data_IF_197493527412
#
_entry.id   IF_197493527412
#
_cell.length_a   1.000
_cell.length_b   1.000
_cell.length_c   1.000
_cell.angle_alpha   90.00
_cell.angle_beta   90.00
_cell.angle_gamma   90.00
#
_symmetry.space_group_name_H-M   'P 1'
#
loop_
_entity.id
_entity.type
_entity.pdbx_description
1 polymer ?
#
# COMPACT_ATOMS: atom_id res chain seq x y z
N UNK A 1 3.17 26.39 9.49
CA UNK A 1 3.97 25.95 8.42
C UNK A 1 4.16 24.58 9.04
N UNK A 2 4.48 23.16 7.87
CA UNK A 2 4.79 22.21 8.94
C UNK A 2 6.40 22.16 8.69
N UNK A 3 6.49 21.62 9.83
CA UNK A 3 8.47 20.99 9.88
C UNK A 3 8.64 19.91 9.74
N UNK A 4 9.63 19.77 9.76
CA UNK A 4 9.89 17.69 10.21
C UNK A 4 10.00 17.61 11.36
N UNK A 5 9.59 18.37 12.46
CA UNK A 5 9.69 17.67 13.99
C UNK A 5 8.27 17.50 14.15
N UNK A 6 7.15 17.58 13.12
CA UNK A 6 6.06 17.62 12.94
C UNK A 6 5.44 16.08 12.60
N UNK A 7 6.75 15.17 11.82
CA UNK A 7 6.65 14.12 10.39
C UNK A 7 7.15 13.17 11.39
N UNK A 8 6.49 12.01 11.33
CA UNK A 8 6.98 10.91 11.99
C UNK A 8 7.04 9.92 10.05
N UNK A 9 8.03 8.83 10.41
CA UNK A 9 8.11 8.12 9.10
C UNK A 9 7.66 6.61 9.80
N UNK A 10 6.98 6.09 9.30
CA UNK A 10 6.79 4.47 9.32
C UNK A 10 7.58 3.31 8.57
N UNK A 11 8.84 2.49 8.90
CA UNK A 11 9.30 1.86 8.05
C UNK A 11 8.85 0.48 8.50
N UNK A 12 8.24 -0.66 7.58
CA UNK A 12 8.37 -1.67 8.20
C UNK A 12 9.09 -2.59 7.63
N UNK A 13 10.04 -3.60 8.51
CA UNK A 13 11.05 -4.57 8.66
C UNK A 13 11.02 -5.92 8.09
N UNK A 14 11.30 -6.68 6.94
CA UNK A 14 11.44 -7.40 6.96
C UNK A 14 11.93 -8.29 5.93
N UNK A 15 13.21 -8.59 7.16
CA UNK A 15 15.01 -9.74 6.34
C UNK A 15 15.76 -8.42 5.78
N UNK A 16 15.83 -7.45 6.58
CA UNK A 16 16.31 -6.30 5.95
C UNK A 16 17.80 -6.32 5.37
N UNK A 17 18.07 -6.01 4.38
CA UNK A 17 19.17 -5.77 4.16
C UNK A 17 20.56 -4.86 4.72
N UNK A 18 22.13 -5.03 4.92
CA UNK A 18 22.51 -3.87 5.54
C UNK A 18 22.06 -2.53 4.69
N UNK A 19 22.33 -2.12 3.40
CA UNK A 19 21.92 -1.04 2.88
C UNK A 19 20.08 -0.56 3.56
N UNK A 20 19.47 -1.47 3.55
CA UNK A 20 18.48 -1.28 3.90
C UNK A 20 18.48 -0.43 5.52
N UNK A 21 18.98 -0.91 6.18
CA UNK A 21 19.38 -0.91 7.59
C UNK A 21 20.17 0.35 7.53
N UNK A 22 20.85 0.81 6.69
CA UNK A 22 21.70 2.09 6.78
C UNK A 22 20.52 3.39 5.90
N UNK A 23 20.20 3.52 5.51
CA UNK A 23 18.94 4.25 4.99
C UNK A 23 17.90 4.02 6.55
N UNK A 24 17.23 3.79 6.95
CA UNK A 24 16.67 3.91 8.00
C UNK A 24 17.35 3.94 8.90
N UNK A 25 19.07 4.12 9.39
CA UNK A 25 19.54 4.92 10.32
C UNK A 25 19.83 6.33 9.99
N UNK A 26 20.29 6.70 8.86
CA UNK A 26 20.11 7.55 8.02
C UNK A 26 18.94 8.71 8.21
N UNK A 27 17.80 8.45 7.72
CA UNK A 27 16.64 8.57 7.87
C UNK A 27 16.07 9.02 9.40
N UNK A 28 16.43 8.39 10.33
CA UNK A 28 16.13 8.22 11.87
C UNK A 28 17.07 9.74 12.13
N UNK A 29 18.21 10.05 11.58
CA UNK A 29 18.95 11.24 12.25
C UNK A 29 18.05 12.70 11.77
N UNK A 30 17.15 12.48 10.41
CA UNK A 30 16.19 13.67 10.22
C UNK A 30 15.04 14.01 10.45
N UNK A 31 14.29 12.34 11.21
CA UNK A 31 12.78 12.77 11.07
C UNK A 31 12.45 11.63 12.51
N UNK A 32 11.57 11.82 12.94
CA UNK A 32 11.27 10.71 14.49
C UNK A 32 10.45 9.18 13.18
N UNK A 33 11.56 8.62 13.02
CA UNK A 33 11.36 7.41 12.78
C UNK A 33 11.00 5.97 13.49
N UNK A 34 9.79 5.43 12.78
CA UNK A 34 9.19 4.58 14.10
C UNK A 34 9.97 3.31 12.82
N UNK A 35 11.14 2.29 12.96
CA UNK A 35 11.17 1.43 12.30
C UNK A 35 10.48 -0.26 13.57
N UNK A 36 9.87 -1.00 12.56
CA UNK A 36 8.78 -2.03 13.04
C UNK A 36 9.45 -3.54 12.31
N UNK A 37 10.31 -4.16 13.01
CA UNK A 37 11.24 -5.47 12.80
C UNK A 37 9.90 -6.63 12.59
N UNK A 38 9.60 -6.93 11.61
CA UNK A 38 8.42 -7.98 11.33
C UNK A 38 8.99 -9.16 11.05
N UNK A 39 10.34 -9.73 10.99
CA UNK A 39 11.14 -10.65 10.38
C UNK A 39 11.05 -11.71 11.16
N UNK A 40 10.91 -12.05 12.27
CA UNK A 40 11.17 -13.10 13.64
C UNK A 40 9.91 -13.36 13.82
N UNK A 41 8.72 -12.53 14.26
CA UNK A 41 7.17 -12.91 14.57
C UNK A 41 6.69 -11.80 13.47
N UNK A 42 6.47 -12.93 12.05
CA UNK A 42 5.70 -11.96 11.01
C UNK A 42 4.01 -12.14 10.87
N UNK A 43 3.40 -10.98 11.94
CA UNK A 43 2.76 -10.19 12.12
C UNK A 43 1.76 -10.25 10.81
N UNK A 44 2.31 -9.76 9.55
CA UNK A 44 1.81 -8.89 8.71
C UNK A 44 1.91 -7.62 8.54
N UNK A 45 1.97 -6.87 7.14
CA UNK A 45 2.42 -5.32 7.29
C UNK A 45 1.45 -4.86 7.32
N UNK A 46 -0.16 -5.17 8.19
CA UNK A 46 -1.40 -4.67 8.42
C UNK A 46 -1.37 -4.32 10.02
N UNK A 47 -0.34 -5.26 10.79
CA UNK A 47 0.07 -5.53 11.88
C UNK A 47 1.10 -4.76 12.61
N UNK A 48 1.83 -4.66 11.43
CA UNK A 48 3.20 -4.10 11.73
C UNK A 48 2.79 -2.76 11.99
N UNK A 49 2.84 -2.30 10.75
CA UNK A 49 1.66 -0.85 10.62
C UNK A 49 1.21 0.07 11.42
N UNK A 50 0.64 -0.90 12.15
CA UNK A 50 -0.42 -0.92 13.21
C UNK A 50 0.15 -0.56 14.48
N UNK A 51 1.15 -0.92 14.59
CA UNK A 51 2.15 -1.20 16.14
C UNK A 51 2.78 0.41 15.80
N UNK A 52 3.42 0.24 14.78
CA UNK A 52 4.27 1.52 14.19
C UNK A 52 3.09 2.71 14.98
N UNK A 53 1.93 2.99 14.31
CA UNK A 53 1.17 3.80 14.53
C UNK A 53 0.20 4.57 15.55
N UNK A 54 0.48 3.15 16.45
CA UNK A 54 -0.04 3.13 17.88
C UNK A 54 0.77 3.89 18.67
N UNK A 55 2.20 3.67 18.00
CA UNK A 55 3.50 4.32 18.79
C UNK A 55 3.03 5.96 19.21
N UNK A 56 2.74 6.28 18.07
CA UNK A 56 2.20 7.71 17.34
C UNK A 56 0.75 8.89 17.87
N UNK A 57 -0.03 7.42 17.82
CA UNK A 57 -1.40 8.52 18.32
C UNK A 57 -1.12 9.32 19.67
N UNK A 58 -0.48 9.02 20.64
CA UNK A 58 -0.64 10.31 21.63
C UNK A 58 0.47 10.89 21.91
N UNK A 59 1.17 11.11 20.79
CA UNK A 59 2.32 12.08 21.00
C UNK A 59 1.72 13.67 20.02
N UNK A 60 1.70 14.59 20.32
CA UNK A 60 1.35 15.71 20.56
C UNK A 60 1.97 16.67 19.11
N UNK A 61 3.39 16.34 19.08
CA UNK A 61 3.75 17.21 18.28
C UNK A 61 3.98 16.42 17.24
N UNK A 62 3.38 15.48 16.58
CA UNK A 62 3.51 14.46 15.37
C UNK A 62 1.99 15.03 14.86
N UNK A 63 1.84 15.14 13.87
CA UNK A 63 0.70 15.47 13.12
C UNK A 63 0.77 15.00 11.72
N UNK A 64 1.75 14.52 10.91
CA UNK A 64 1.80 13.70 9.85
C UNK A 64 2.34 12.75 9.84
N UNK A 65 2.41 11.46 9.08
CA UNK A 65 2.33 10.25 8.94
C UNK A 65 3.32 9.84 7.51
N UNK A 66 4.26 9.63 7.24
CA UNK A 66 4.85 8.97 5.84
C UNK A 66 4.99 7.52 6.21
N UNK A 67 4.32 6.58 5.09
CA UNK A 67 5.33 5.47 5.14
C UNK A 67 6.06 5.08 4.18
N UNK A 68 7.29 4.26 4.08
CA UNK A 68 8.06 3.78 3.89
C UNK A 68 8.26 2.16 3.53
N UNK A 69 8.72 1.86 2.10
CA UNK A 69 8.69 0.09 2.34
C UNK A 69 10.54 0.40 3.15
N UNK A 70 11.07 -0.59 3.16
CA UNK A 70 12.64 -0.82 3.92
C UNK A 70 13.43 -0.68 2.71
N UNK A 71 12.66 -0.81 1.18
CA UNK A 71 13.73 -0.75 0.18
C UNK A 71 13.57 0.31 -0.63
N UNK A 72 12.72 1.37 -0.15
CA UNK A 72 12.46 2.87 -0.82
C UNK A 72 13.44 3.41 -0.41
N UNK A 73 14.00 4.07 -1.74
CA UNK A 73 14.95 5.35 -1.23
C UNK A 73 14.52 6.69 -2.13
N UNK A 74 14.24 8.06 -0.86
CA UNK A 74 14.01 8.66 -1.32
C UNK A 74 15.00 9.90 -0.65
N UNK A 75 14.51 11.05 -1.37
CA UNK A 75 15.34 12.21 -1.15
C UNK A 75 14.97 12.67 0.64
N UNK A 76 16.26 13.73 1.19
CA UNK A 76 15.85 14.36 2.53
C UNK A 76 15.17 14.79 2.92
N UNK A 77 14.62 14.83 2.21
CA UNK A 77 13.41 16.49 2.25
C UNK A 77 12.22 15.62 1.86
N UNK A 78 12.09 14.31 0.95
CA UNK A 78 10.97 13.99 0.21
C UNK A 78 9.69 14.01 1.44
N UNK A 79 10.22 13.56 2.77
CA UNK A 79 8.60 13.26 3.99
C UNK A 79 8.38 14.53 4.36
N UNK A 80 9.18 15.72 4.23
CA UNK A 80 8.47 17.36 4.40
C UNK A 80 7.62 17.76 3.03
N UNK A 81 8.18 17.35 2.01
CA UNK A 81 8.09 17.53 1.01
C UNK A 81 6.33 17.43 0.68
N UNK A 82 6.43 15.84 1.08
CA UNK A 82 5.17 15.02 1.01
C UNK A 82 3.89 15.70 1.53
N UNK A 83 4.34 16.04 2.75
CA UNK A 83 3.38 16.67 3.86
C UNK A 83 3.17 17.90 3.94
N UNK A 84 3.87 18.84 3.28
CA UNK A 84 3.61 20.13 2.79
C UNK A 84 2.71 20.25 1.00
N UNK A 85 2.50 18.90 0.57
CA UNK A 85 2.08 18.85 -0.68
C UNK A 85 0.44 18.34 0.20
N UNK A 86 0.59 17.12 1.12
CA UNK A 86 -0.75 16.90 1.56
C UNK A 86 -1.41 18.22 1.72
N UNK A 87 -1.22 19.27 2.61
CA UNK A 87 -1.48 20.37 3.29
C UNK A 87 -1.78 20.97 2.03
N UNK A 88 -1.29 21.48 1.29
CA UNK A 88 -1.43 22.19 0.14
C UNK A 88 -2.64 21.85 -0.49
N UNK A 89 -3.28 20.46 -0.93
CA UNK A 89 -4.47 19.81 -1.36
C UNK A 89 -5.16 19.76 -0.20
N UNK A 90 -5.36 19.64 1.00
CA UNK A 90 -6.19 19.28 2.08
C UNK A 90 -6.86 20.74 2.15
N UNK A 91 -6.30 22.04 1.87
CA UNK A 91 -7.52 23.09 1.70
C UNK A 91 -8.16 22.89 1.09
N UNK A 92 -8.75 22.02 0.28
CA UNK A 92 -9.05 22.46 -0.95
C UNK A 92 -10.52 20.64 -1.12
N UNK A 93 -9.78 19.99 -0.38
CA UNK A 93 -10.33 18.55 -0.19
C UNK A 93 -10.00 18.22 0.78
N UNK A 94 -11.09 17.01 1.65
CA UNK A 94 -10.82 16.40 2.80
C UNK A 94 -9.90 15.41 2.33
N UNK A 95 -8.60 15.94 2.20
CA UNK A 95 -7.76 14.70 1.96
C UNK A 95 -7.67 13.60 3.26
N UNK A 96 -7.75 12.13 2.82
CA UNK A 96 -7.14 11.52 3.91
C UNK A 96 -5.72 10.49 3.64
N UNK A 97 -5.18 10.16 2.54
CA UNK A 97 -4.30 10.09 2.40
C UNK A 97 -3.37 10.85 0.94
N UNK A 98 -2.50 11.08 0.89
CA UNK A 98 -1.58 11.09 -0.70
C UNK A 98 -0.47 10.41 -0.82
N UNK A 99 -0.09 10.02 -1.87
CA UNK A 99 1.01 8.98 -2.74
C UNK A 99 1.53 10.07 -3.13
N UNK A 100 2.79 9.37 -3.93
CA UNK A 100 3.36 10.26 -5.00
C UNK A 100 3.30 9.33 -6.31
N UNK A 101 3.58 10.06 -7.35
CA UNK A 101 4.02 8.81 -8.44
C UNK A 101 4.87 8.05 -7.92
N UNK A 102 4.37 6.77 -8.65
CA UNK A 102 4.84 5.49 -8.83
C UNK A 102 6.43 5.51 -10.06
N UNK A 103 7.20 5.75 -10.29
CA UNK A 103 8.42 5.03 -11.38
C UNK A 103 8.61 3.57 -10.88
N UNK A 104 8.26 2.95 -12.22
CA UNK A 104 9.24 1.84 -12.48
C UNK A 104 10.83 1.46 -12.68
N UNK A 105 11.85 0.97 -10.96
CA UNK A 105 13.23 1.54 -11.03
C UNK A 105 14.09 0.89 -12.16
N UNK A 106 13.42 -0.20 -13.05
CA UNK A 106 13.73 -1.02 -13.96
C UNK A 106 13.49 -0.63 -15.13
N UNK A 107 12.09 0.42 -15.79
CA UNK A 107 12.07 0.64 -16.93
C UNK A 107 11.69 2.07 -16.77
N UNK A 108 11.65 2.68 -15.83
CA UNK A 108 12.05 4.32 -16.00
C UNK A 108 10.30 4.65 -16.03
N UNK A 109 9.35 4.16 -16.91
CA UNK A 109 7.92 3.65 -16.87
C UNK A 109 6.99 3.94 -15.55
N UNK A 110 6.35 5.39 -15.72
CA UNK A 110 5.55 5.41 -14.20
C UNK A 110 4.25 4.81 -14.76
N UNK A 111 3.89 3.94 -13.35
CA UNK A 111 2.92 2.77 -12.76
C UNK A 111 1.67 2.98 -13.49
N UNK A 112 0.91 3.29 -14.83
CA UNK A 112 -0.28 3.58 -14.90
C UNK A 112 -1.25 2.06 -13.86
N UNK A 113 -2.44 3.14 -13.61
CA UNK A 113 -3.79 2.48 -13.32
C UNK A 113 -4.40 1.65 -14.07
N UNK A 114 -4.18 0.57 -14.61
CA UNK A 114 -4.89 -0.31 -15.38
C UNK A 114 -6.42 -0.66 -15.27
N UNK A 115 -7.06 -0.15 -14.19
CA UNK A 115 -8.25 0.02 -14.27
C UNK A 115 -9.20 1.33 -14.20
N UNK A 116 -8.33 2.67 -14.23
CA UNK A 116 -8.61 3.78 -13.95
C UNK A 116 -8.58 4.75 -15.17
N UNK A 117 -9.26 5.49 -16.05
CA UNK A 117 -8.62 6.64 -16.55
C UNK A 117 -8.37 7.57 -15.66
N UNK A 118 -7.48 8.27 -15.82
CA UNK A 118 -6.61 9.19 -14.73
C UNK A 118 -8.01 10.47 -15.36
N UNK A 119 -8.78 11.35 -14.39
CA UNK A 119 -9.42 12.31 -14.42
C UNK A 119 -8.79 13.33 -14.65
N UNK A 120 -8.93 14.43 -15.47
CA UNK A 120 -8.15 15.44 -15.48
C UNK A 120 -7.46 16.18 -14.24
N UNK A 121 -6.10 16.15 -14.28
CA UNK A 121 -5.84 16.55 -13.02
C UNK A 121 -5.94 17.97 -12.45
N UNK A 122 -6.26 17.94 -11.43
CA UNK A 122 -6.62 19.74 -11.18
C UNK A 122 -5.42 20.08 -9.75
N UNK A 123 -4.70 21.20 -10.33
CA UNK A 123 -4.01 21.19 -9.33
C UNK A 123 -3.01 20.54 -9.01
N UNK A 124 -2.79 19.51 -10.17
CA UNK A 124 -1.63 18.37 -9.91
C UNK A 124 -1.92 17.69 -8.84
N UNK A 125 -3.54 17.31 -8.62
CA UNK A 125 -3.33 16.40 -8.10
C UNK A 125 -4.30 14.85 -9.03
N UNK A 126 -4.66 14.34 -8.52
CA UNK A 126 -5.41 13.21 -9.46
C UNK A 126 -6.09 12.59 -8.07
N UNK A 127 -7.69 12.49 -8.13
CA UNK A 127 -8.35 11.30 -6.85
C UNK A 127 -8.11 9.89 -7.16
N UNK A 128 -8.19 9.15 -6.40
CA UNK A 128 -7.93 7.64 -6.47
C UNK A 128 -8.88 7.35 -5.29
N UNK A 129 -8.98 5.86 -6.14
CA UNK A 129 -10.30 5.24 -4.75
C UNK A 129 -9.76 4.83 -3.67
N UNK A 130 -8.06 4.15 -4.48
CA UNK A 130 -6.58 3.01 -3.60
C UNK A 130 -5.61 3.74 -4.05
N UNK A 131 -4.74 3.80 -2.62
CA UNK A 131 -3.34 4.19 -3.24
C UNK A 131 -2.39 3.13 -2.87
N UNK A 132 -1.18 2.71 -3.05
CA UNK A 132 -0.85 2.15 -2.26
C UNK A 132 0.28 2.65 -0.70
N UNK A 133 0.53 2.38 0.00
CA UNK A 133 0.95 3.26 1.53
C UNK A 133 2.48 3.35 1.30
N UNK A 134 3.22 2.65 0.36
CA UNK A 134 4.91 3.16 0.05
C UNK A 134 5.16 4.61 -0.78
N UNK A 135 5.69 5.55 0.26
CA UNK A 135 5.41 6.82 -0.26
C UNK A 135 4.62 7.87 -0.42
N UNK A 136 3.61 7.46 0.83
CA UNK A 136 2.56 8.15 1.18
C UNK A 136 2.48 8.86 2.45
N UNK A 137 1.70 9.66 2.43
CA UNK A 137 1.22 10.77 3.67
C UNK A 137 0.14 11.17 4.05
N UNK A 138 -0.60 10.70 5.34
CA UNK A 138 -1.73 10.76 6.26
C UNK A 138 -1.25 11.45 7.64
N UNK A 139 -2.44 11.91 7.95
CA UNK A 139 -2.61 12.81 9.59
C UNK A 139 -2.91 11.51 10.57
N UNK A 140 -2.65 12.13 11.58
CA UNK A 140 -2.71 11.55 13.03
C UNK A 140 -4.54 11.64 13.25
N UNK A 141 -4.78 13.23 12.48
CA UNK A 141 -6.10 12.63 12.40
C UNK A 141 -7.08 12.01 11.84
N UNK A 142 -6.82 12.08 10.38
CA UNK A 142 -6.87 11.16 9.57
C UNK A 142 -7.28 9.79 10.34
N UNK A 143 -6.10 8.96 10.98
CA UNK A 143 -5.84 8.05 11.50
C UNK A 143 -7.00 7.35 12.80
N UNK A 144 -7.06 8.51 13.32
CA UNK A 144 -7.95 8.82 14.41
C UNK A 144 -9.48 8.41 13.86
N UNK A 145 -9.69 9.29 13.43
CA UNK A 145 -10.99 9.13 12.59
C UNK A 145 -11.74 7.97 11.75
N UNK A 146 -10.39 7.06 10.47
CA UNK A 146 -10.71 6.85 9.85
C UNK A 146 -10.58 4.93 10.66
N UNK A 147 -9.40 4.84 11.46
CA UNK A 147 -9.07 3.87 12.47
C UNK A 147 -7.48 2.92 11.67
N UNK A 148 -7.19 2.10 12.37
CA UNK A 148 -5.97 1.90 11.93
C UNK A 148 -5.99 0.44 10.69
N UNK A 149 -4.93 0.28 10.48
CA UNK A 149 -5.47 -1.38 9.44
C UNK A 149 -5.84 -2.28 9.90
N UNK A 150 -6.85 -2.81 9.22
CA UNK A 150 -7.31 -4.24 9.67
C UNK A 150 -6.56 -5.48 9.25
N UNK A 151 -5.85 -5.68 10.89
CA UNK A 151 -4.92 -6.24 10.83
C UNK A 151 -4.90 -8.11 10.22
N UNK A 152 -6.68 -8.44 10.14
CA UNK A 152 -6.81 -10.00 9.78
C UNK A 152 -6.50 -10.03 8.33
N UNK A 153 -6.31 -8.74 7.63
CA UNK A 153 -6.03 -8.84 5.93
C UNK A 153 -4.20 -9.44 6.14
N UNK A 154 -3.38 -9.14 7.16
CA UNK A 154 -2.38 -9.55 6.78
C UNK A 154 -1.13 -8.95 6.20
N UNK A 155 -1.17 -9.43 4.50
CA UNK A 155 -0.76 -8.92 3.76
C UNK A 155 -2.05 -8.51 2.45
N UNK A 156 -1.77 -7.71 1.44
CA UNK A 156 -2.62 -7.86 -0.06
C UNK A 156 -4.03 -6.65 0.42
N UNK A 157 -3.93 -6.07 -0.05
CA UNK A 157 -5.15 -4.85 -0.21
C UNK A 157 -5.07 -4.37 1.23
N UNK A 158 -4.39 -4.60 2.12
CA UNK A 158 -4.57 -3.52 3.39
C UNK A 158 -4.63 -2.07 3.21
N UNK A 159 -3.53 -1.31 2.43
CA UNK A 159 -3.73 -0.37 2.00
C UNK A 159 -5.26 0.36 1.27
N UNK A 160 -5.68 -0.64 0.25
CA UNK A 160 -7.12 -0.63 -0.35
C UNK A 160 -7.67 -0.64 0.24
N UNK A 161 -8.42 -1.80 1.43
CA UNK A 161 -9.06 -1.12 2.42
C UNK A 161 -9.31 -0.60 3.03
N UNK A 162 -8.07 0.58 3.64
CA UNK A 162 -8.09 1.39 4.47
C UNK A 162 -8.57 2.82 3.56
N UNK A 163 -7.78 3.16 2.02
CA UNK A 163 -8.28 4.03 1.09
C UNK A 163 -10.08 4.14 1.37
N UNK A 164 -10.67 2.70 0.77
CA UNK A 164 -11.83 2.90 0.86
C UNK A 164 -13.11 2.99 2.18
N UNK A 165 -12.75 2.65 3.14
CA UNK A 165 -13.29 2.77 4.16
C UNK A 165 -12.85 4.09 4.56
N UNK A 166 -11.75 4.92 4.12
CA UNK A 166 -11.69 6.73 4.03
C UNK A 166 -13.12 7.14 3.41
N UNK A 167 -12.86 6.84 1.98
CA UNK A 167 -13.89 7.18 0.97
C UNK A 167 -15.39 7.08 1.59
N UNK A 168 -15.49 6.20 2.33
CA UNK A 168 -16.78 5.67 2.85
C UNK A 168 -17.09 6.84 3.98
N UNK A 169 -16.08 7.82 4.67
CA UNK A 169 -16.67 8.57 5.19
C UNK A 169 -16.55 10.15 5.02
N UNK A 170 -16.74 9.88 3.39
CA UNK A 170 -16.14 10.93 2.86
C UNK A 170 -14.52 11.91 2.37
N UNK A 171 -13.90 10.81 2.87
CA UNK A 171 -12.66 11.45 2.33
C UNK A 171 -12.16 11.26 1.04
N UNK A 172 -10.73 11.55 0.44
CA UNK A 172 -10.32 11.52 -0.55
C UNK A 172 -9.02 11.09 -0.53
N UNK A 173 -8.69 10.18 -1.09
CA UNK A 173 -7.53 9.27 -1.12
C UNK A 173 -7.05 10.09 -2.91
N UNK A 174 -5.72 9.88 -3.00
CA UNK A 174 -5.11 9.99 -4.11
C UNK A 174 -3.74 10.64 -4.50
N UNK A 175 -3.17 10.49 -5.65
CA UNK A 175 -2.21 10.74 -5.52
C UNK A 175 -1.41 12.23 -6.42
N UNK A 176 -0.51 13.23 -6.15
CA UNK A 176 0.58 14.15 -6.98
C UNK A 176 1.55 14.01 -7.62
N UNK A 177 1.12 14.86 -8.48
CA UNK A 177 1.86 14.77 -10.06
C UNK A 177 3.52 15.72 -9.59
N UNK A 178 3.43 16.65 -8.65
CA UNK A 178 4.44 17.11 -8.00
C UNK A 178 5.78 16.28 -7.43
N UNK A 179 5.17 14.87 -6.89
CA UNK A 179 6.49 14.26 -6.25
C UNK A 179 6.43 12.90 -7.03
N UNK A 180 7.55 12.56 -6.75
CA UNK A 180 7.91 11.15 -7.67
C UNK A 180 8.56 10.29 -6.57
N UNK A 181 8.34 8.77 -6.45
CA UNK A 181 9.38 7.70 -5.85
C UNK A 181 9.48 6.36 -6.93
N UNK A 182 10.75 6.34 -6.81
CA UNK A 182 11.20 5.38 -7.56
C UNK A 182 10.95 3.90 -7.01
N UNK A 183 9.91 2.88 -7.31
CA UNK A 183 10.03 1.51 -6.50
C UNK A 183 10.34 0.49 -7.09
N UNK A 184 10.96 -0.61 -6.46
CA UNK A 184 11.62 -1.86 -7.35
C UNK A 184 10.41 -2.93 -7.25
N UNK A 185 9.63 -2.88 -7.85
CA UNK A 185 8.58 -4.17 -7.87
C UNK A 185 9.56 -5.60 -7.97
N UNK A 186 9.63 -6.41 -7.16
CA UNK A 186 10.63 -7.32 -7.15
C UNK A 186 9.91 -9.11 -7.42
N UNK A 187 8.65 -8.29 -8.06
CA UNK A 187 7.88 -9.95 -8.61
C UNK A 187 8.63 -9.79 -9.87
N UNK A 188 8.83 -11.76 -10.01
CA UNK A 188 8.97 -12.42 -11.00
C UNK A 188 8.10 -12.19 -12.28
N UNK A 189 8.39 -11.53 -13.17
CA UNK A 189 7.31 -11.32 -14.17
C UNK A 189 8.00 -12.62 -15.69
N UNK A 190 6.74 -13.13 -15.93
CA UNK A 190 6.73 -14.15 -17.26
C UNK A 190 5.76 -13.62 -18.27
N UNK A 191 6.73 -14.03 -19.45
CA UNK A 191 5.11 -13.48 -20.76
C UNK A 191 4.76 -14.94 -20.73
N UNK A 192 3.16 -14.98 -21.03
CA UNK A 192 2.31 -15.51 -21.33
C UNK A 192 1.60 -15.71 -22.21
N UNK A 193 1.50 -16.02 -23.72
CA UNK A 193 0.84 -15.54 -24.76
C UNK A 193 0.83 -14.48 -25.19
N UNK A 194 1.85 -13.61 -24.85
CA UNK A 194 2.24 -12.06 -25.18
C UNK A 194 2.14 -11.23 -24.31
N UNK A 195 1.59 -11.44 -22.98
CA UNK A 195 1.00 -11.12 -21.90
C UNK A 195 1.98 -10.78 -20.69
N UNK A 196 2.14 -9.94 -19.89
CA UNK A 196 3.25 -10.53 -18.99
C UNK A 196 2.68 -9.95 -17.85
N UNK A 197 2.64 -11.39 -16.79
CA UNK A 197 2.17 -11.66 -15.61
C UNK A 197 3.13 -12.23 -14.45
N UNK A 198 2.66 -11.06 -14.10
CA UNK A 198 3.48 -11.17 -12.33
C UNK A 198 2.88 -12.40 -11.48
N UNK A 199 4.34 -12.65 -11.27
CA UNK A 199 4.28 -14.37 -10.06
C UNK A 199 4.40 -14.10 -8.85
N UNK A 200 3.67 -13.84 -8.28
CA UNK A 200 4.00 -13.89 -5.79
C UNK A 200 4.63 -15.08 -6.38
N UNK A 201 5.17 -15.11 -4.71
CA UNK A 201 5.27 -16.25 -3.77
C UNK A 201 4.03 -17.22 -3.82
N UNK A 202 4.71 -18.80 -3.65
CA UNK A 202 2.97 -19.31 -3.74
C UNK A 202 2.11 -19.13 -2.70
N UNK A 203 2.65 -18.93 -1.23
CA UNK A 203 2.35 -18.25 -0.10
C UNK A 203 1.13 -17.30 -0.02
N UNK A 204 1.46 -16.21 -1.05
CA UNK A 204 0.93 -14.84 -1.27
C UNK A 204 -0.92 -15.09 -1.44
N UNK A 205 -0.66 -16.24 -2.54
CA UNK A 205 -2.19 -16.61 -2.93
C UNK A 205 -2.98 -17.13 -2.06
N UNK A 206 -2.66 -17.45 -0.84
CA UNK A 206 -3.51 -17.44 -0.03
C UNK A 206 -4.35 -16.61 0.42
N UNK A 207 -3.53 -15.30 0.93
CA UNK A 207 -3.76 -14.47 1.39
C UNK A 207 -4.50 -13.69 0.09
N UNK A 208 -4.19 -13.29 -1.15
CA UNK A 208 -5.16 -12.76 -2.12
C UNK A 208 -6.30 -13.11 -2.30
N UNK A 209 -6.92 -14.42 -2.09
CA UNK A 209 -7.94 -15.39 -2.34
C UNK A 209 -8.86 -15.03 -1.01
N UNK A 210 -8.18 -15.21 0.33
CA UNK A 210 -8.98 -14.95 1.44
C UNK A 210 -9.42 -13.92 1.74
N UNK A 211 -8.44 -12.47 1.23
CA UNK A 211 -8.86 -11.33 1.48
C UNK A 211 -9.75 -10.72 0.62
N UNK A 212 -10.44 -11.08 -0.97
CA UNK A 212 -11.02 -11.34 -1.89
C UNK A 212 -12.25 -11.56 -1.37
N UNK A 213 -12.30 -12.83 -0.21
CA UNK A 213 -13.86 -13.25 -0.32
C UNK A 213 -14.24 -12.18 0.92
N UNK A 214 -13.39 -12.12 2.17
CA UNK A 214 -13.94 -10.92 3.14
C UNK A 214 -14.39 -9.61 2.43
N UNK A 215 -13.30 -9.18 1.55
CA UNK A 215 -13.62 -7.79 1.44
C UNK A 215 -14.97 -7.54 0.15
N UNK A 216 -14.96 -8.46 -0.68
CA UNK A 216 -16.67 -8.68 -1.10
C UNK A 216 -17.83 -8.43 -0.25
N UNK A 217 -17.93 -8.73 0.79
CA UNK A 217 -18.67 -8.67 1.48
C UNK A 217 -19.10 -7.14 2.49
N UNK A 218 -18.00 -6.45 2.28
CA UNK A 218 -18.02 -5.12 2.97
C UNK A 218 -18.76 -4.29 2.05
N UNK A 219 -19.80 -3.65 2.51
CA UNK A 219 -20.17 -2.21 1.75
C UNK A 219 -19.86 -1.17 0.70
N UNK A 220 -18.79 -0.76 1.94
CA UNK A 220 -18.07 0.63 1.40
C UNK A 220 -16.79 -0.01 -0.09
N UNK A 221 -16.91 -1.21 0.13
CA UNK A 221 -15.47 -1.77 -1.26
C UNK A 221 -16.39 -1.80 -2.75
N UNK A 222 -15.41 -1.45 -3.59
CA UNK A 222 -16.07 -0.44 -4.75
C UNK A 222 -16.83 -1.79 -5.54
N UNK A 223 -17.95 -1.57 -5.96
CA UNK A 223 -18.48 -2.56 -6.89
C UNK A 223 -17.65 -3.23 -7.82
N UNK A 224 -16.99 -2.55 -8.72
CA UNK A 224 -16.24 -2.35 -9.90
C UNK A 224 -14.97 -3.24 -9.69
N UNK A 225 -14.49 -2.53 -8.37
CA UNK A 225 -12.95 -4.10 -7.98
C UNK A 225 -13.35 -5.40 -7.62
N UNK A 226 -14.77 -5.54 -7.21
CA UNK A 226 -15.27 -6.92 -6.82
C UNK A 226 -15.36 -7.58 -8.37
N UNK A 227 -16.24 -7.33 -9.00
CA UNK A 227 -16.18 -7.75 -10.20
C UNK A 227 -14.79 -8.05 -10.79
N UNK A 228 -14.18 -6.83 -11.42
CA UNK A 228 -12.75 -7.18 -12.43
C UNK A 228 -11.87 -7.94 -11.32
N UNK A 229 -11.88 -7.81 -9.64
CA UNK A 229 -10.80 -9.08 -9.38
C UNK A 229 -11.65 -10.32 -9.19
N UNK A 230 -13.43 -10.50 -8.94
CA UNK A 230 -13.54 -11.72 -9.25
C UNK A 230 -13.64 -12.69 -10.41
N UNK A 231 -13.45 -11.60 -11.45
CA UNK A 231 -13.10 -12.33 -12.79
C UNK A 231 -11.69 -12.72 -12.84
N UNK A 232 -10.40 -12.22 -12.78
CA UNK A 232 -9.04 -12.45 -12.78
C UNK A 232 -8.75 -13.73 -11.92
N UNK A 233 -9.39 -13.32 -10.40
CA UNK A 233 -9.32 -15.19 -9.87
C UNK A 233 -10.02 -16.51 -10.18
N UNK A 234 -11.14 -16.14 -10.99
CA UNK A 234 -11.58 -17.35 -11.70
C UNK A 234 -10.27 -17.54 -12.81
N UNK A 235 -10.48 -17.01 -13.81
CA UNK A 235 -9.52 -17.25 -14.77
C UNK A 235 -8.35 -17.61 -13.90
N UNK A 236 -7.44 -17.49 -13.10
CA UNK A 236 -5.61 -17.77 -12.25
C UNK A 236 -6.55 -19.01 -11.97
N UNK A 237 -7.68 -19.28 -11.16
CA UNK A 237 -7.48 -20.80 -10.84
C UNK A 237 -8.08 -21.73 -11.58
N UNK A 238 -8.55 -21.25 -12.79
CA UNK A 238 -8.66 -22.27 -14.34
C UNK A 238 -6.89 -22.53 -14.99
N UNK A 239 -6.11 -21.34 -15.12
CA UNK A 239 -4.92 -21.54 -15.54
C UNK A 239 -3.22 -22.02 -15.31
N UNK A 240 -3.39 -21.53 -13.91
CA UNK A 240 -2.30 -21.19 -13.09
C UNK A 240 -1.90 -22.85 -12.84
N UNK A 241 -2.46 -23.66 -12.40
CA UNK A 241 -1.94 -25.33 -12.22
C UNK A 241 -1.64 -25.80 -13.89
N UNK A 242 -2.33 -25.05 -14.75
CA UNK A 242 -1.64 -26.18 -16.16
C UNK A 242 -0.75 -25.15 -17.38
N UNK A 243 -0.72 -23.94 -17.06
CA UNK A 243 0.28 -23.08 -17.74
C UNK A 243 1.55 -22.33 -16.83
N UNK A 244 1.38 -22.20 -15.64
CA UNK A 244 2.34 -21.40 -14.53
C UNK A 244 3.66 -22.42 -14.11
N UNK A 245 4.66 -22.15 -14.28
CA UNK A 245 6.20 -22.89 -13.33
C UNK A 245 5.51 -22.82 -11.70
N UNK A 246 5.23 -23.28 -11.07
CA UNK A 246 5.07 -23.75 -9.67
C UNK A 246 3.73 -23.61 -9.66
N UNK A 247 2.67 -23.12 -10.70
CA UNK A 247 1.53 -23.04 -10.86
C UNK A 247 0.45 -24.25 -9.78
N UNK A 248 0.75 -25.53 -9.67
CA UNK A 248 0.01 -26.47 -8.30
C UNK A 248 0.20 -25.76 -7.47
N UNK A 249 1.57 -25.13 -6.80
CA UNK A 249 1.36 -25.20 -5.66
C UNK A 249 0.92 -23.70 -5.46
N UNK A 250 0.95 -22.75 -6.31
CA UNK A 250 -0.05 -21.48 -6.15
C UNK A 250 -1.60 -21.87 -6.22
N UNK A 251 -1.84 -22.69 -6.74
CA UNK A 251 -3.39 -23.38 -6.90
C UNK A 251 -3.86 -24.08 -5.56
N UNK A 252 -2.88 -25.01 -5.29
CA UNK A 252 -3.31 -25.51 -3.89
C UNK A 252 -3.39 -24.08 -2.30
N UNK A 253 -2.51 -23.03 -2.71
CA UNK A 253 -2.74 -22.10 -1.93
C UNK A 253 -4.05 -20.90 -1.86
N UNK A 254 -4.40 -20.94 -3.30
CA UNK A 254 -5.54 -20.48 -3.80
C UNK A 254 -6.71 -21.17 -3.09
N UNK A 255 -7.23 -22.10 -3.19
CA UNK A 255 -7.86 -23.24 -2.83
C UNK A 255 -7.95 -23.31 -1.11
N UNK A 256 -6.89 -22.96 -0.57
CA UNK A 256 -6.67 -22.96 0.78
C UNK A 256 -7.32 -21.23 1.59
N UNK A 257 -7.09 -20.61 0.82
CA UNK A 257 -7.62 -18.85 0.76
C UNK A 257 -9.05 -19.02 0.59
N UNK A 258 -9.44 -19.20 -0.35
CA UNK A 258 -11.17 -19.48 -0.72
C UNK A 258 -11.98 -20.39 0.62
N UNK A 259 -11.06 -21.43 1.06
CA UNK A 259 -12.02 -22.25 2.05
C UNK A 259 -11.94 -21.44 3.51
N UNK A 260 -10.74 -20.36 3.66
CA UNK A 260 -10.72 -19.85 4.80
C UNK A 260 -11.28 -18.79 4.65
N UNK A 261 -11.65 -18.24 3.62
CA UNK A 261 -12.32 -16.67 3.31
C UNK A 261 -14.27 -17.26 3.25
N UNK A 262 -14.13 -18.11 2.86
CA UNK A 262 -15.59 -18.97 3.37
C UNK A 262 -16.06 -19.29 4.65
N UNK A 263 -15.31 -19.20 5.91
CA UNK A 263 -15.32 -19.25 7.65
C UNK A 263 -15.42 -17.85 7.49
N UNK A 264 -17.04 -17.90 8.55
CA UNK A 264 -17.28 -16.27 9.13
C UNK A 264 -16.28 -16.44 9.96
#
# INVERSE_FOLDING_TARGET
>A
MIEKSHIAIIIILYHPSTDDMDFVAHIGELYHTVAVDNSTDNKGIAEAQNQGLQSLLDKKDITHVVFLDQDSRVADDYPLAIAQEFERIAQTQRLAILGPLVDNSETGETYKSVIHKDPAADNCFIPRREIISSGSCTTIECLREVGLNDSRLFIDYVDFEWCWRANSKDYVCGITLNLRISHHVGQKTISLFGYLIIISAPGRYFYQFRNYLWLVRRKYVPLQWKIATGIKYAVRLIYFPLCIPSGFACWKNMLKGIRAGLKK
#
